data_IF_242041651902
#
_entry.id   IF_242041651902
#
_cell.length_a   1.000
_cell.length_b   1.000
_cell.length_c   1.000
_cell.angle_alpha   90.00
_cell.angle_beta   90.00
_cell.angle_gamma   90.00
#
_symmetry.space_group_name_H-M   'P 1'
#
loop_
_entity.id
_entity.type
_entity.pdbx_description
1 polymer ?
#
# COMPACT_ATOMS: atom_id res chain seq x y z
N UNK A 1 -8.52 -0.03 5.46
CA UNK A 1 -8.15 -1.14 3.80
C UNK A 1 -9.08 -1.96 3.84
N UNK A 2 -8.39 -3.58 4.44
CA UNK A 2 -8.98 -4.45 4.26
C UNK A 2 -10.16 -4.52 3.73
N UNK A 3 -11.39 -3.79 4.57
CA UNK A 3 -12.94 -3.89 3.86
C UNK A 3 -12.68 -3.02 2.74
N UNK A 4 -12.04 -2.06 2.34
CA UNK A 4 -11.97 -1.15 0.82
C UNK A 4 -11.66 -2.34 -0.10
N UNK A 5 -10.76 -2.97 0.16
CA UNK A 5 -10.12 -4.29 -0.37
C UNK A 5 -11.00 -5.54 -1.32
N UNK A 6 -12.15 -5.78 -0.16
CA UNK A 6 -12.98 -6.28 -0.56
C UNK A 6 -14.24 -5.99 -1.26
N UNK A 7 -14.40 -4.58 -1.08
CA UNK A 7 -15.52 -4.08 -1.95
C UNK A 7 -14.93 -3.95 -3.07
N UNK A 8 -13.59 -3.47 -3.34
CA UNK A 8 -12.64 -3.60 -4.65
C UNK A 8 -12.99 -4.39 -5.53
N UNK A 9 -12.93 -5.99 -4.97
CA UNK A 9 -13.20 -7.29 -5.38
C UNK A 9 -14.38 -7.61 -5.98
N UNK A 10 -15.57 -7.22 -5.13
CA UNK A 10 -16.89 -7.64 -5.00
C UNK A 10 -17.12 -6.49 -6.59
N UNK A 11 -16.65 -5.44 -6.26
CA UNK A 11 -17.07 -4.74 -7.68
C UNK A 11 -16.20 -5.40 -9.17
N UNK A 12 -15.04 -5.63 -9.09
CA UNK A 12 -14.93 -6.60 -10.09
C UNK A 12 -16.05 -7.89 -10.49
N UNK A 13 -16.50 -8.46 -9.20
CA UNK A 13 -17.20 -9.65 -9.72
C UNK A 13 -18.67 -9.24 -10.37
N UNK A 14 -19.34 -8.26 -9.87
CA UNK A 14 -20.62 -7.28 -10.15
C UNK A 14 -20.47 -7.03 -11.54
N UNK A 15 -18.85 -6.27 -11.79
CA UNK A 15 -19.15 -5.47 -13.37
C UNK A 15 -19.10 -3.83 -12.62
N UNK A 16 -19.04 -3.22 -11.94
CA UNK A 16 -19.62 -1.85 -11.25
C UNK A 16 -18.38 -1.15 -11.84
N UNK A 17 -18.82 0.00 -12.74
CA UNK A 17 -17.75 0.66 -13.11
C UNK A 17 -16.64 1.50 -12.22
N UNK A 18 -15.84 1.53 -12.24
CA UNK A 18 -15.18 1.67 -10.88
C UNK A 18 -15.36 3.65 -11.27
N UNK A 19 -15.46 4.03 -11.81
CA UNK A 19 -15.79 5.91 -12.16
C UNK A 19 -16.88 6.16 -10.69
N UNK A 20 -17.96 5.44 -11.29
CA UNK A 20 -19.53 5.75 -9.82
C UNK A 20 -18.92 5.47 -8.32
N UNK A 21 -18.50 4.49 -8.31
CA UNK A 21 -17.55 4.15 -6.68
C UNK A 21 -16.53 5.35 -6.16
N UNK A 22 -15.65 5.38 -7.34
CA UNK A 22 -14.60 6.39 -6.62
C UNK A 22 -15.33 8.05 -6.52
N UNK A 23 -16.18 8.38 -7.82
CA UNK A 23 -16.88 9.70 -6.85
C UNK A 23 -17.65 9.51 -6.15
N UNK A 24 -18.44 8.50 -6.13
CA UNK A 24 -19.21 8.64 -4.47
C UNK A 24 -18.34 8.71 -3.34
N UNK A 25 -17.09 7.38 -3.18
CA UNK A 25 -16.84 7.70 -1.97
C UNK A 25 -15.59 8.76 -2.01
N UNK A 26 -15.18 9.50 -2.86
CA UNK A 26 -14.81 10.76 -2.94
C UNK A 26 -15.79 11.76 -2.33
N UNK A 27 -16.63 11.68 -2.72
CA UNK A 27 -18.05 12.83 -2.11
C UNK A 27 -17.95 12.55 -1.20
N UNK A 28 -17.96 11.84 -0.23
CA UNK A 28 -17.67 11.59 0.94
C UNK A 28 -16.59 11.73 1.56
N UNK A 29 -15.69 11.51 0.65
CA UNK A 29 -14.23 12.29 1.91
C UNK A 29 -14.52 13.70 1.89
N UNK A 30 -14.70 14.39 0.62
CA UNK A 30 -14.61 15.63 0.34
C UNK A 30 -15.77 16.53 1.77
N UNK A 31 -16.60 15.72 1.53
CA UNK A 31 -17.88 15.85 2.61
C UNK A 31 -17.69 16.31 3.79
N UNK A 32 -16.54 14.87 4.14
CA UNK A 32 -16.71 14.56 6.10
C UNK A 32 -14.79 15.40 6.42
N UNK A 33 -14.03 16.09 5.17
CA UNK A 33 -13.15 16.87 5.26
C UNK A 33 -13.83 17.95 5.98
N UNK A 34 -15.10 18.58 5.76
CA UNK A 34 -15.45 20.23 5.38
C UNK A 34 -15.69 20.32 7.02
N UNK A 35 -16.09 18.81 7.54
CA UNK A 35 -16.44 18.65 9.14
C UNK A 35 -15.18 18.46 10.21
N UNK A 36 -14.24 18.46 9.35
CA UNK A 36 -13.12 17.63 10.34
C UNK A 36 -11.78 19.09 10.43
N UNK A 37 -11.64 19.36 11.53
CA UNK A 37 -10.27 20.54 11.58
C UNK A 37 -9.29 20.22 10.63
N UNK A 38 -8.42 21.50 10.00
CA UNK A 38 -7.75 21.51 9.15
C UNK A 38 -6.42 20.35 9.14
N UNK A 39 -6.01 20.42 10.41
CA UNK A 39 -4.74 19.70 10.94
C UNK A 39 -4.84 18.20 10.61
N UNK A 40 -6.33 17.49 10.67
CA UNK A 40 -6.11 16.42 10.41
C UNK A 40 -6.40 15.94 8.70
N UNK A 41 -6.54 17.00 7.89
CA UNK A 41 -6.18 16.85 6.54
C UNK A 41 -5.19 16.46 5.84
N UNK A 42 -4.24 17.11 6.06
CA UNK A 42 -2.78 16.48 6.14
C UNK A 42 -2.88 14.96 5.59
N UNK A 43 -2.93 14.47 7.28
CA UNK A 43 -2.74 13.32 7.84
C UNK A 43 -3.72 12.14 7.34
N UNK A 44 -4.81 12.77 6.58
CA UNK A 44 -5.81 11.66 6.07
C UNK A 44 -5.73 11.32 5.10
N UNK A 45 -4.98 12.35 4.07
CA UNK A 45 -4.80 12.49 2.47
C UNK A 45 -3.27 11.60 2.45
N UNK A 46 -2.32 11.82 3.58
CA UNK A 46 -1.25 11.44 4.04
C UNK A 46 -1.22 9.55 3.73
N UNK A 47 -2.19 9.26 4.85
CA UNK A 47 -2.69 8.14 4.97
C UNK A 47 -2.98 7.36 3.97
N UNK A 48 -3.85 7.94 3.12
CA UNK A 48 -3.98 7.11 1.92
C UNK A 48 -3.07 6.91 1.20
N UNK A 49 -1.68 7.58 1.01
CA UNK A 49 -0.97 7.52 0.04
C UNK A 49 0.38 6.38 0.99
N UNK A 50 0.66 6.30 2.33
CA UNK A 50 1.53 5.52 2.96
C UNK A 50 0.64 4.45 2.71
N UNK A 51 -0.37 3.78 3.03
CA UNK A 51 -1.00 2.61 2.80
C UNK A 51 -0.51 1.95 1.88
N UNK A 52 -0.13 2.94 0.10
CA UNK A 52 -0.55 2.73 -0.41
C UNK A 52 1.15 2.46 -1.06
N UNK A 53 1.62 2.50 -0.78
CA UNK A 53 3.51 2.02 -0.43
C UNK A 53 3.77 0.91 -1.76
N UNK A 54 4.61 0.98 -1.94
CA UNK A 54 5.71 0.15 -3.39
C UNK A 54 5.51 -1.66 -2.63
N UNK A 55 5.03 -2.12 -1.67
CA UNK A 55 4.87 -3.20 -1.35
C UNK A 55 3.69 -3.82 -1.32
N UNK A 56 2.49 -2.71 -0.74
CA UNK A 56 0.71 -3.41 -1.05
C UNK A 56 0.78 -3.13 -2.69
N UNK A 57 0.77 -1.86 -3.94
CA UNK A 57 0.61 -1.74 -4.94
C UNK A 57 0.79 -2.90 -5.51
N UNK A 58 1.86 -3.54 -5.96
CA UNK A 58 2.22 -4.75 -6.92
C UNK A 58 1.36 -6.20 -6.52
N UNK A 59 0.96 -6.45 -4.75
CA UNK A 59 0.03 -7.14 -4.38
C UNK A 59 -1.32 -7.24 -4.69
N UNK A 60 -1.68 -5.62 -4.36
CA UNK A 60 -3.13 -5.38 -4.62
C UNK A 60 -3.73 -5.35 -6.21
N UNK A 61 -2.56 -4.98 -7.00
CA UNK A 61 -2.59 -5.41 -8.56
C UNK A 61 -2.63 -6.98 -8.65
N UNK A 62 -2.12 -7.86 -8.05
CA UNK A 62 -1.34 -8.98 -8.48
C UNK A 62 -2.95 -9.82 -8.24
N UNK A 63 -3.44 -9.26 -7.06
CA UNK A 63 -4.66 -9.96 -6.62
C UNK A 63 -6.07 -9.62 -7.70
N UNK A 64 -5.77 -8.60 -7.88
CA UNK A 64 -6.89 -7.58 -9.04
C UNK A 64 -7.02 -8.62 -10.12
N UNK A 65 -5.66 -8.79 -10.87
CA UNK A 65 -5.31 -9.50 -12.42
C UNK A 65 -5.97 -10.92 -11.69
N UNK A 66 -6.03 -11.86 -10.62
CA UNK A 66 -5.90 -13.12 -10.14
C UNK A 66 -7.57 -12.98 -10.31
N UNK A 67 -8.26 -12.27 -9.58
CA UNK A 67 -10.05 -12.13 -9.59
C UNK A 67 -10.34 -11.99 -10.67
N UNK A 68 -9.42 -10.70 -11.67
CA UNK A 68 -10.02 -11.19 -13.16
C UNK A 68 -10.25 -11.75 -14.03
N UNK A 69 -8.91 -12.60 -14.03
CA UNK A 69 -8.86 -13.74 -14.97
C UNK A 69 -10.20 -14.57 -14.57
N UNK A 70 -10.43 -15.00 -13.35
CA UNK A 70 -12.08 -15.58 -13.17
C UNK A 70 -12.86 -15.11 -14.10
N UNK A 71 -12.70 -14.11 -14.02
CA UNK A 71 -14.07 -13.40 -14.68
C UNK A 71 -14.47 -13.29 -16.47
N UNK A 72 -12.95 -13.68 -16.82
CA UNK A 72 -12.83 -14.36 -18.19
C UNK A 72 -13.21 -12.76 -19.27
N UNK A 73 -12.90 -11.49 -18.59
CA UNK A 73 -13.50 -10.21 -19.28
C UNK A 73 -12.23 -9.25 -19.78
N UNK A 74 -12.27 -9.14 -21.45
CA UNK A 74 -11.52 -8.22 -21.98
C UNK A 74 -11.09 -7.13 -21.04
N UNK A 75 -11.48 -6.37 -20.09
CA UNK A 75 -11.01 -5.13 -19.49
C UNK A 75 -10.80 -5.57 -18.15
N UNK A 76 -9.84 -6.81 -17.69
CA UNK A 76 -9.31 -7.23 -16.24
C UNK A 76 -7.97 -6.09 -16.11
N UNK A 77 -7.65 -5.59 -17.17
CA UNK A 77 -5.55 -5.26 -16.65
C UNK A 77 -6.17 -3.87 -16.09
N UNK A 78 -7.14 -3.59 -17.04
CA UNK A 78 -7.29 -1.86 -16.13
C UNK A 78 -8.18 -1.80 -15.30
N UNK A 79 -9.05 -2.52 -14.50
CA UNK A 79 -9.75 -3.05 -13.43
C UNK A 79 -8.72 -3.32 -12.08
N UNK A 80 -7.62 -3.93 -12.27
CA UNK A 80 -6.74 -4.25 -11.47
C UNK A 80 -5.99 -2.62 -10.97
N UNK A 81 -5.86 -1.97 -11.77
CA UNK A 81 -5.36 -0.82 -11.56
C UNK A 81 -6.23 0.37 -10.56
N UNK A 82 -7.41 0.26 -10.38
CA UNK A 82 -8.64 0.47 -10.04
C UNK A 82 -8.69 0.44 -8.20
N UNK A 83 -8.09 -0.92 -8.26
CA UNK A 83 -8.36 -1.49 -7.08
C UNK A 83 -7.26 -0.44 -5.48
N UNK A 84 -5.97 0.11 -6.43
CA UNK A 84 -5.23 0.17 -5.51
C UNK A 84 -5.71 1.93 -5.21
N UNK A 85 -6.71 2.47 -5.66
CA UNK A 85 -7.64 3.66 -5.79
C UNK A 85 -8.56 3.32 -5.04
N UNK A 86 -9.15 2.53 -4.57
CA UNK A 86 -10.67 2.46 -3.70
C UNK A 86 -9.76 1.57 -2.42
N UNK A 87 -8.52 0.85 -2.39
CA UNK A 87 -7.84 0.77 -1.36
C UNK A 87 -7.38 2.26 -0.49
N UNK A 88 -6.86 2.52 -1.03
CA UNK A 88 -6.27 4.45 -0.63
C UNK A 88 -7.25 4.80 -0.28
N UNK A 89 -8.41 4.84 -0.61
CA UNK A 89 -9.94 5.99 0.41
C UNK A 89 -10.05 5.54 1.48
N UNK A 90 -10.12 4.12 1.71
CA UNK A 90 -9.92 3.06 2.99
C UNK A 90 -9.61 4.58 4.04
N UNK A 91 -8.35 4.08 4.38
CA UNK A 91 -7.73 5.09 5.22
C UNK A 91 -8.00 6.48 5.61
N UNK A 92 -8.08 6.94 4.18
CA UNK A 92 -8.26 8.65 4.07
C UNK A 92 -10.12 8.81 5.24
N UNK A 93 -10.57 8.10 4.80
CA UNK A 93 -12.01 7.71 5.90
C UNK A 93 -11.92 7.78 6.86
N UNK A 94 -11.03 6.67 7.27
CA UNK A 94 -10.71 6.23 8.86
C UNK A 94 -10.57 7.64 9.31
N UNK A 95 -9.35 8.03 8.86
CA UNK A 95 -8.47 9.07 9.33
C UNK A 95 -9.02 10.40 9.94
N UNK A 96 -10.40 10.58 8.84
CA UNK A 96 -10.90 11.73 9.15
C UNK A 96 -12.23 11.05 9.90
N UNK A 97 -13.11 10.10 10.38
CA UNK A 97 -13.62 9.70 10.95
C UNK A 97 -13.00 9.94 12.46
N UNK A 98 -12.48 9.85 12.54
CA UNK A 98 -11.29 9.70 13.74
C UNK A 98 -10.97 11.21 13.94
N UNK A 99 -10.57 11.90 13.20
CA UNK A 99 -10.24 13.83 13.71
C UNK A 99 -11.77 14.35 14.01
N UNK A 100 -13.18 13.34 13.60
CA UNK A 100 -14.32 13.87 13.81
C UNK A 100 -14.43 13.69 15.20
N UNK A 101 -13.98 12.17 15.60
CA UNK A 101 -14.55 11.87 17.04
C UNK A 101 -13.67 12.26 17.73
N UNK A 102 -12.46 12.40 17.29
CA UNK A 102 -11.20 12.77 18.44
C UNK A 102 -10.94 14.32 18.13
N UNK A 103 -10.90 15.27 19.37
CA UNK A 103 -10.06 16.54 19.29
C UNK A 103 -9.48 16.12 20.11
N UNK A 104 -8.12 16.38 19.83
CA UNK A 104 -6.80 16.67 20.33
C UNK A 104 -6.82 17.72 21.30
N UNK A 105 -6.75 17.17 22.58
CA UNK A 105 -6.50 18.59 23.71
C UNK A 105 -4.83 18.91 23.26
N UNK A 106 -4.44 19.65 22.62
CA UNK A 106 -3.61 20.33 22.71
C UNK A 106 -2.18 19.60 22.91
N UNK A 107 -1.82 18.63 22.12
CA UNK A 107 -0.38 18.16 22.06
C UNK A 107 0.08 19.01 21.12
N UNK A 108 1.20 19.15 21.93
CA UNK A 108 2.80 20.18 21.18
C UNK A 108 2.88 18.83 20.28
N UNK A 109 3.19 18.87 19.18
CA UNK A 109 4.27 18.23 18.28
C UNK A 109 5.59 18.81 18.61
N UNK A 110 6.14 17.51 19.01
CA UNK A 110 7.43 18.25 19.32
C UNK A 110 7.97 17.41 18.13
N UNK A 111 8.60 18.45 16.84
CA UNK A 111 9.65 18.01 15.85
C UNK A 111 10.75 16.63 15.86
N UNK A 112 10.62 16.10 15.62
CA UNK A 112 11.82 15.04 15.47
C UNK A 112 12.94 15.79 14.90
N UNK A 113 13.92 16.41 15.78
CA UNK A 113 15.04 16.80 15.12
C UNK A 113 15.75 16.01 14.11
N UNK A 114 15.47 16.13 13.09
CA UNK A 114 16.92 14.94 11.91
C UNK A 114 17.92 16.03 12.34
N UNK A 115 19.08 15.26 12.38
CA UNK A 115 20.69 15.96 12.42
C UNK A 115 20.95 16.85 10.95
N UNK A 116 20.79 17.73 11.33
CA UNK A 116 21.66 18.69 10.04
C UNK A 116 22.54 18.39 9.40
N UNK A 117 22.91 17.36 8.16
CA UNK A 117 24.77 16.85 8.19
C UNK A 117 25.15 18.24 7.57
N UNK A 118 25.91 18.73 7.98
CA UNK A 118 26.92 20.04 7.66
C UNK A 118 28.01 19.73 6.39
N UNK A 119 27.89 18.59 5.95
CA UNK A 119 28.73 18.20 4.67
C UNK A 119 27.80 17.07 4.31
N UNK A 120 28.31 17.01 2.58
CA UNK A 120 27.32 15.84 1.73
C UNK A 120 28.43 14.21 2.02
N UNK A 121 29.78 14.28 2.51
CA UNK A 121 30.16 13.28 3.02
C UNK A 121 29.46 12.34 4.10
N UNK A 122 28.87 13.77 5.37
CA UNK A 122 28.43 13.06 6.52
C UNK A 122 27.28 12.71 6.23
N UNK A 123 26.17 13.34 5.29
CA UNK A 123 24.94 12.40 4.89
C UNK A 123 25.59 11.25 4.12
N UNK A 124 26.12 11.07 3.37
CA UNK A 124 26.63 9.70 2.92
C UNK A 124 26.94 8.81 3.72
N UNK A 125 27.80 9.27 4.60
CA UNK A 125 28.39 8.62 5.94
C UNK A 125 26.56 7.87 7.02
N UNK A 126 25.84 8.95 7.05
CA UNK A 126 24.70 8.54 7.95
C UNK A 126 23.90 7.44 7.05
N UNK A 127 23.76 7.57 6.07
CA UNK A 127 22.82 6.75 4.75
C UNK A 127 23.74 5.55 4.80
N UNK A 128 25.26 5.26 5.01
CA UNK A 128 26.05 3.89 4.52
C UNK A 128 25.76 2.81 5.98
N UNK A 129 25.64 4.13 7.19
CA UNK A 129 25.47 3.64 8.55
C UNK A 129 24.23 2.64 8.63
N UNK A 130 23.18 3.39 8.05
CA UNK A 130 21.65 3.07 8.21
C UNK A 130 21.40 1.82 6.90
N UNK A 131 21.80 1.70 6.10
CA UNK A 131 21.87 0.62 5.50
C UNK A 131 21.83 -1.05 6.30
N UNK A 132 22.38 -1.44 6.94
CA UNK A 132 21.95 -2.92 7.55
C UNK A 132 21.25 -2.81 7.80
N UNK A 133 20.38 -1.93 8.82
CA UNK A 133 19.33 -1.72 9.06
C UNK A 133 17.88 -2.09 8.37
N UNK A 134 17.89 -1.17 7.40
CA UNK A 134 17.17 -1.50 6.07
C UNK A 134 17.10 -2.63 5.46
N UNK A 135 17.74 -3.27 5.27
CA UNK A 135 18.17 -4.89 5.05
C UNK A 135 17.55 -5.66 5.59
N UNK A 136 17.32 -5.16 7.04
CA UNK A 136 16.91 -6.30 7.72
C UNK A 136 15.67 -6.10 7.48
N UNK A 137 14.83 -4.58 7.84
CA UNK A 137 13.74 -4.29 7.78
C UNK A 137 13.07 -4.90 6.45
N UNK A 138 13.52 -4.89 5.31
CA UNK A 138 13.00 -5.01 4.34
C UNK A 138 12.86 -6.03 3.78
N UNK A 139 13.66 -7.08 4.57
CA UNK A 139 13.57 -8.97 4.35
C UNK A 139 12.81 -9.17 5.74
N UNK A 140 12.45 -8.52 6.48
CA UNK A 140 11.36 -9.19 7.62
C UNK A 140 9.86 -8.44 7.34
N UNK A 141 9.82 -7.42 6.27
CA UNK A 141 8.66 -6.73 5.61
C UNK A 141 8.15 -8.03 4.94
N UNK A 142 8.97 -8.40 3.83
CA UNK A 142 8.89 -9.38 2.77
C UNK A 142 8.57 -11.00 3.05
N UNK A 143 9.28 -11.25 4.24
CA UNK A 143 9.27 -12.79 4.87
C UNK A 143 7.49 -13.48 5.05
N UNK A 144 6.68 -12.36 5.48
CA UNK A 144 5.37 -12.87 5.68
C UNK A 144 4.92 -13.57 3.85
N UNK A 145 5.19 -12.48 2.69
CA UNK A 145 4.57 -12.89 1.23
C UNK A 145 5.48 -14.14 0.80
N UNK A 146 6.66 -13.99 1.11
CA UNK A 146 7.41 -15.52 0.86
C UNK A 146 7.01 -16.69 1.91
N UNK A 147 6.59 -16.58 2.95
CA UNK A 147 6.12 -17.49 3.28
C UNK A 147 5.03 -18.15 3.11
N UNK A 148 4.02 -16.73 2.87
CA UNK A 148 2.61 -17.60 2.58
C UNK A 148 2.56 -18.83 1.12
N UNK A 149 3.70 -17.51 0.40
CA UNK A 149 3.90 -18.15 -0.55
C UNK A 149 4.35 -19.64 -1.11
N UNK A 150 5.51 -19.93 0.08
CA UNK A 150 6.00 -21.17 0.29
C UNK A 150 4.86 -22.11 0.81
N UNK A 151 4.53 -22.12 1.85
CA UNK A 151 3.15 -22.45 2.28
C UNK A 151 2.06 -23.35 0.77
N UNK A 152 2.03 -22.15 0.44
CA UNK A 152 0.72 -22.57 -1.02
C UNK A 152 1.26 -23.48 -1.83
N UNK A 153 2.81 -23.08 -1.99
CA UNK A 153 3.34 -23.76 -3.11
C UNK A 153 3.29 -25.40 -2.38
N UNK A 154 3.67 -24.99 -1.08
CA UNK A 154 3.51 -26.98 -0.51
C UNK A 154 2.33 -27.76 -0.95
N UNK A 155 1.70 -26.48 -0.45
CA UNK A 155 0.17 -27.51 -0.39
C UNK A 155 -0.62 -27.89 -1.81
N UNK A 156 -0.21 -27.04 -2.61
CA UNK A 156 -0.53 -27.24 -3.97
C UNK A 156 0.28 -27.64 -5.37
N UNK A 157 1.56 -27.35 -4.79
CA UNK A 157 2.78 -28.25 -5.72
C UNK A 157 2.08 -28.22 -7.83
N UNK A 158 1.27 -26.94 -7.79
CA UNK A 158 0.28 -27.01 -9.00
C UNK A 158 2.05 -25.84 -9.87
N UNK A 159 2.81 -25.66 -9.32
CA UNK A 159 3.81 -24.42 -10.63
C UNK A 159 5.02 -25.06 -10.36
N UNK A 160 5.41 -25.11 -11.62
CA UNK A 160 6.28 -25.63 -12.46
C UNK A 160 8.50 -24.57 -12.10
N UNK A 161 9.01 -25.95 -12.24
CA UNK A 161 10.36 -25.24 -11.94
C UNK A 161 10.58 -23.65 -12.45
N UNK A 162 10.38 -23.86 -13.49
CA UNK A 162 10.87 -22.05 -14.38
C UNK A 162 10.07 -21.06 -13.47
N UNK A 163 8.91 -21.41 -12.71
CA UNK A 163 7.93 -20.16 -12.46
C UNK A 163 8.23 -19.78 -11.20
N UNK A 164 8.27 -21.11 -10.25
CA UNK A 164 9.70 -20.71 -9.04
C UNK A 164 10.76 -20.07 -9.44
N UNK A 165 11.31 -20.65 -10.25
CA UNK A 165 12.51 -19.88 -10.43
C UNK A 165 12.38 -17.97 -10.75
N UNK A 166 11.58 -18.12 -11.43
CA UNK A 166 10.92 -16.60 -12.70
C UNK A 166 10.48 -15.61 -11.05
N UNK A 167 9.74 -16.57 -9.81
CA UNK A 167 9.21 -15.43 -8.66
C UNK A 167 10.35 -15.32 -7.78
N UNK A 168 10.93 -16.27 -7.51
CA UNK A 168 12.42 -15.84 -6.85
C UNK A 168 13.23 -15.36 -7.44
N UNK A 169 13.15 -15.24 -8.46
CA UNK A 169 14.17 -13.55 -9.09
C UNK A 169 13.13 -12.43 -8.98
N UNK A 170 12.11 -12.57 -9.19
CA UNK A 170 10.86 -11.19 -9.00
C UNK A 170 11.08 -10.67 -7.39
N UNK A 171 11.45 -11.73 -6.40
CA UNK A 171 11.79 -11.52 -5.03
C UNK A 171 12.76 -10.65 -4.65
N UNK A 172 14.34 -11.39 -5.25
CA UNK A 172 15.21 -10.71 -5.40
C UNK A 172 15.29 -9.29 -6.00
N UNK A 173 14.53 -8.84 -7.24
CA UNK A 173 14.26 -7.69 -7.55
C UNK A 173 13.31 -6.56 -6.86
N UNK A 174 12.39 -7.17 -5.88
CA UNK A 174 11.59 -6.47 -5.34
C UNK A 174 12.48 -5.97 -4.25
N UNK A 175 13.03 -7.11 -3.54
CA UNK A 175 13.83 -6.86 -2.40
C UNK A 175 14.91 -5.85 -2.93
N UNK A 176 15.91 -5.38 -3.88
CA UNK A 176 16.94 -4.71 -4.08
C UNK A 176 16.24 -3.56 -4.18
N UNK A 177 14.81 -3.51 -5.08
CA UNK A 177 14.84 -2.29 -5.29
C UNK A 177 13.80 -1.19 -4.38
N UNK A 178 13.32 -2.31 -3.48
CA UNK A 178 13.12 -1.20 -1.60
C UNK A 178 14.40 -0.82 -1.08
N UNK A 179 14.94 -1.67 -0.85
CA UNK A 179 16.54 -1.16 -0.50
C UNK A 179 16.86 0.06 -0.90
N UNK A 180 16.87 -0.04 -2.43
CA UNK A 180 17.26 1.76 -2.92
C UNK A 180 16.30 2.50 -3.07
N UNK A 181 15.03 2.13 -2.81
CA UNK A 181 13.83 3.34 -2.54
C UNK A 181 14.20 3.51 -1.28
N UNK A 182 14.62 3.83 -0.16
CA UNK A 182 14.40 3.71 0.96
C UNK A 182 15.54 4.41 1.74
#
# INVERSE_FOLDING_TARGET
MGVFLVIALLRILLGIPLSYLLIGFYAVVFTLAMFVSPDFWAIAFDSGGVTTGPMTVPFIMALGVGVSAVRNDKHAGGDSFGLVALCSIGPILTVLLLGLLYKPDGSSYTPVTVPDAQDTVEMFRSYTHALPEYFKEILLSLAPIAGFFLIFQLLTRRLSRRQIMSMAVGFLYTYLGLVLFL
#
